data_IF_244368938424
#
_entry.id   IF_244368938424
#
_cell.length_a   1.000
_cell.length_b   1.000
_cell.length_c   1.000
_cell.angle_alpha   90.00
_cell.angle_beta   90.00
_cell.angle_gamma   90.00
#
_symmetry.space_group_name_H-M   'P 1'
#
loop_
_entity.id
_entity.type
_entity.pdbx_description
1 polymer ?
#
# COMPACT_ATOMS: atom_id res chain seq x y z
N UNK A 1 -18.66 14.60 4.43
CA UNK A 1 -17.44 14.63 3.86
C UNK A 1 -16.83 15.30 3.53
N UNK A 2 -15.54 15.85 3.67
CA UNK A 2 -15.12 16.68 3.09
C UNK A 2 -13.99 16.88 1.58
N UNK A 3 -14.50 17.69 0.95
CA UNK A 3 -13.62 17.56 -0.54
C UNK A 3 -12.43 17.14 -0.54
N UNK A 4 -11.37 17.43 0.58
CA UNK A 4 -10.12 16.26 0.21
C UNK A 4 -9.91 14.78 0.55
N UNK A 5 -11.06 14.42 1.04
CA UNK A 5 -10.95 13.14 1.56
C UNK A 5 -12.07 12.32 0.33
N UNK A 6 -12.57 13.26 -0.17
CA UNK A 6 -13.36 12.50 -1.71
C UNK A 6 -12.12 12.67 -3.13
N UNK A 7 -11.15 13.69 -2.78
CA UNK A 7 -9.91 13.44 -3.82
C UNK A 7 -8.96 12.50 -3.72
N UNK A 8 -9.21 12.46 -2.24
CA UNK A 8 -7.72 11.26 -2.15
C UNK A 8 -8.46 10.00 -2.39
N UNK A 9 -9.96 9.91 -2.12
CA UNK A 9 -10.52 8.20 -2.63
C UNK A 9 -10.89 8.00 -4.27
N UNK A 10 -11.01 9.41 -4.69
CA UNK A 10 -10.85 9.33 -6.21
C UNK A 10 -9.34 9.04 -7.03
N UNK A 11 -8.35 9.65 -6.22
CA UNK A 11 -7.10 9.14 -6.70
C UNK A 11 -6.81 7.31 -6.20
N UNK A 12 -7.23 7.29 -4.90
CA UNK A 12 -6.92 5.62 -4.75
C UNK A 12 -7.47 5.30 -6.07
N UNK A 13 -8.85 5.10 -5.92
CA UNK A 13 -9.71 4.23 -7.13
C UNK A 13 -9.20 4.49 -9.02
N UNK A 14 -8.45 5.97 -9.11
CA UNK A 14 -8.52 6.09 -10.25
C UNK A 14 -6.75 5.18 -10.51
N UNK A 15 -6.15 5.14 -8.96
CA UNK A 15 -5.14 4.45 -9.63
C UNK A 15 -5.19 2.73 -9.77
N UNK A 16 -6.00 2.12 -8.91
CA UNK A 16 -6.56 1.10 -9.06
C UNK A 16 -6.70 0.79 -10.49
N UNK A 17 -7.58 1.81 -10.70
CA UNK A 17 -7.81 1.01 -12.29
C UNK A 17 -6.97 1.46 -13.48
N UNK A 18 -5.97 2.24 -13.34
CA UNK A 18 -4.41 2.32 -14.14
C UNK A 18 -4.60 1.19 -14.45
N UNK A 19 -3.88 0.33 -13.05
CA UNK A 19 -3.39 -0.91 -12.88
C UNK A 19 -4.32 -2.10 -13.56
N UNK A 20 -5.67 -1.61 -13.27
CA UNK A 20 -6.24 -2.64 -13.72
C UNK A 20 -6.75 -2.58 -15.49
N UNK A 21 -6.67 -1.47 -16.00
CA UNK A 21 -6.64 -1.08 -17.58
C UNK A 21 -5.09 -1.38 -18.33
N UNK A 22 -3.99 -0.81 -17.49
CA UNK A 22 -2.79 -0.90 -18.21
C UNK A 22 -1.67 -2.50 -17.89
N UNK A 23 -2.15 -2.50 -16.57
CA UNK A 23 -0.89 -3.53 -16.21
C UNK A 23 -1.30 -4.97 -16.04
N UNK A 24 -0.33 -5.69 -17.49
CA UNK A 24 0.31 -7.09 -17.12
C UNK A 24 0.83 -7.11 -16.72
N UNK A 25 0.51 -7.78 -14.99
CA UNK A 25 1.38 -8.41 -14.11
C UNK A 25 1.35 -9.74 -14.36
N UNK A 26 1.60 -10.32 -15.45
CA UNK A 26 2.26 -11.42 -15.53
C UNK A 26 3.78 -11.09 -15.51
N UNK A 27 4.42 -11.73 -14.91
CA UNK A 27 6.31 -11.90 -14.89
C UNK A 27 6.22 -13.36 -15.98
N UNK A 28 6.59 -13.02 -16.66
CA UNK A 28 7.58 -14.01 -17.60
C UNK A 28 8.10 -14.75 -16.88
N UNK A 29 8.21 -16.29 -16.78
CA UNK A 29 9.19 -16.86 -16.25
C UNK A 29 10.03 -16.83 -16.85
N UNK A 30 11.11 -16.42 -16.30
CA UNK A 30 12.79 -16.30 -16.63
C UNK A 30 13.02 -17.65 -16.96
N UNK A 31 13.05 -18.08 -17.73
CA UNK A 31 13.85 -19.76 -17.86
C UNK A 31 15.27 -19.59 -17.52
N UNK A 32 15.06 -20.63 -16.00
CA UNK A 32 16.20 -20.47 -15.50
C UNK A 32 17.57 -21.11 -16.57
N UNK A 33 18.50 -20.35 -16.51
CA UNK A 33 19.89 -20.40 -17.19
C UNK A 33 20.30 -21.11 -16.29
N UNK A 34 21.30 -22.57 -16.21
CA UNK A 34 22.05 -22.45 -15.48
C UNK A 34 23.51 -22.52 -15.67
N UNK A 35 23.51 -20.95 -14.72
CA UNK A 35 24.98 -20.22 -15.10
C UNK A 35 25.84 -20.81 -13.84
N UNK A 36 27.20 -20.80 -13.67
CA UNK A 36 27.60 -20.93 -12.39
C UNK A 36 27.32 -19.46 -11.07
N UNK A 37 27.68 -19.85 -9.92
CA UNK A 37 27.50 -18.94 -9.23
C UNK A 37 28.68 -17.93 -9.20
N UNK A 38 27.86 -16.71 -9.91
CA UNK A 38 28.83 -15.67 -9.89
C UNK A 38 28.33 -14.67 -8.58
N UNK A 39 29.75 -13.73 -7.71
CA UNK A 39 29.30 -12.78 -7.59
C UNK A 39 28.35 -12.69 -6.31
N UNK A 40 27.78 -12.88 -5.33
CA UNK A 40 26.64 -11.80 -4.30
C UNK A 40 26.50 -11.06 -5.01
N UNK A 41 25.62 -10.60 -5.66
CA UNK A 41 24.67 -9.16 -6.06
C UNK A 41 24.65 -8.45 -4.84
N UNK A 42 25.30 -7.09 -4.75
CA UNK A 42 25.68 -6.14 -3.73
C UNK A 42 24.63 -6.00 -3.55
N UNK A 43 23.78 -6.10 -2.73
CA UNK A 43 22.32 -5.74 -2.24
C UNK A 43 22.23 -4.38 -2.10
N UNK A 44 21.37 -3.92 -3.39
CA UNK A 44 21.22 -2.38 -3.83
C UNK A 44 19.74 -2.23 -2.66
N UNK A 45 20.55 -1.60 -1.70
CA UNK A 45 19.47 -1.09 -0.42
C UNK A 45 18.97 0.30 -0.50
N UNK A 46 18.19 0.36 -0.59
CA UNK A 46 16.98 2.13 -0.65
C UNK A 46 17.99 2.77 0.67
N UNK A 47 18.60 4.08 0.52
CA UNK A 47 18.96 5.11 1.38
C UNK A 47 18.08 6.14 1.50
N UNK A 48 17.57 6.41 2.53
CA UNK A 48 16.84 7.42 2.79
C UNK A 48 17.87 8.94 2.65
N UNK A 49 18.64 8.26 3.01
CA UNK A 49 19.91 9.68 3.45
C UNK A 49 20.14 10.13 1.82
N UNK A 50 20.37 9.30 1.46
CA UNK A 50 20.69 9.47 -0.39
C UNK A 50 19.44 10.32 -0.83
N UNK A 51 18.26 9.61 -0.91
CA UNK A 51 17.39 10.04 -1.35
C UNK A 51 17.05 11.71 -1.20
N UNK A 52 17.15 12.11 0.40
CA UNK A 52 17.11 13.41 1.34
C UNK A 52 18.59 14.01 0.22
N UNK A 53 19.48 14.16 0.18
CA UNK A 53 20.59 14.27 -0.48
C UNK A 53 20.61 14.87 -1.90
N UNK A 54 19.69 13.83 -2.19
CA UNK A 54 19.37 14.10 -4.04
C UNK A 54 18.19 15.11 -4.44
N UNK A 55 17.40 15.08 -3.30
CA UNK A 55 15.91 16.18 -3.24
C UNK A 55 16.33 17.60 -2.93
N UNK A 56 17.43 17.69 -2.09
CA UNK A 56 18.12 19.01 -1.83
C UNK A 56 18.61 19.63 -2.44
N UNK A 57 19.63 18.93 -3.78
CA UNK A 57 19.96 19.70 -4.75
C UNK A 57 18.49 20.23 -5.76
N UNK A 58 17.62 19.73 -6.13
CA UNK A 58 16.34 20.31 -7.14
C UNK A 58 15.90 21.23 -6.13
N UNK A 59 16.18 21.59 -5.04
CA UNK A 59 15.25 22.70 -4.27
C UNK A 59 15.68 24.02 -4.76
N UNK A 60 15.02 25.41 -4.67
CA UNK A 60 15.34 26.67 -4.80
C UNK A 60 15.91 26.89 -3.70
N UNK A 61 16.57 27.93 -3.68
CA UNK A 61 17.25 28.49 -2.84
C UNK A 61 16.58 28.60 -1.63
N UNK A 62 15.18 29.44 -1.63
CA UNK A 62 14.06 29.58 -0.87
C UNK A 62 13.82 28.21 -0.22
N UNK A 63 13.40 27.30 -0.51
CA UNK A 63 13.31 26.07 0.09
C UNK A 63 14.10 25.23 0.92
N UNK A 64 15.72 25.40 0.19
CA UNK A 64 16.75 25.26 1.06
C UNK A 64 16.77 26.19 2.33
N UNK A 65 16.63 27.16 2.13
CA UNK A 65 16.78 27.74 3.67
C UNK A 65 15.47 27.67 4.39
N UNK A 66 14.47 27.22 3.77
CA UNK A 66 13.40 27.22 4.98
C UNK A 66 13.63 25.48 5.63
N UNK A 67 14.19 24.79 4.80
CA UNK A 67 14.88 23.38 5.35
C UNK A 67 16.15 23.25 6.02
N UNK A 68 17.02 24.19 6.29
CA UNK A 68 17.73 24.22 6.99
C UNK A 68 17.57 24.73 8.25
N UNK A 69 16.31 25.70 8.14
CA UNK A 69 15.69 26.40 9.04
C UNK A 69 15.07 25.21 10.50
N UNK A 70 13.99 24.52 9.17
CA UNK A 70 13.57 22.87 10.09
C UNK A 70 14.59 22.08 10.86
N UNK A 71 15.44 21.90 9.87
CA UNK A 71 16.67 20.74 10.30
C UNK A 71 17.57 21.48 11.91
N UNK A 72 17.86 22.72 11.97
CA UNK A 72 18.63 23.51 12.78
C UNK A 72 17.42 23.52 14.18
N UNK A 73 16.32 24.04 13.68
CA UNK A 73 14.92 23.72 14.85
C UNK A 73 15.25 22.43 15.38
N UNK A 74 14.93 20.95 14.82
CA UNK A 74 14.93 20.01 15.27
C UNK A 74 17.02 19.34 15.88
N UNK A 75 17.58 19.98 15.52
CA UNK A 75 18.77 19.74 16.10
C UNK A 75 18.77 20.20 17.61
N UNK A 76 17.86 21.85 17.54
CA UNK A 76 18.61 22.18 19.26
C UNK A 76 17.06 21.94 19.46
N UNK A 77 16.62 21.63 19.61
CA UNK A 77 14.77 20.49 20.17
C UNK A 77 15.54 19.80 21.21
N UNK A 78 15.21 20.92 22.71
CA UNK A 78 16.06 19.88 23.86
C UNK A 78 15.12 19.31 24.76
N UNK A 79 13.67 18.91 24.37
CA UNK A 79 12.68 18.22 24.73
C UNK A 79 12.02 17.28 23.53
N UNK A 80 11.56 16.07 24.45
CA UNK A 80 10.60 15.08 23.19
C UNK A 80 9.46 15.92 22.33
N UNK A 81 8.99 16.99 23.43
CA UNK A 81 7.87 17.87 22.70
C UNK A 81 8.08 18.41 21.72
N UNK A 82 9.32 19.13 21.94
CA UNK A 82 9.59 20.16 20.92
C UNK A 82 10.35 19.11 19.38
N UNK A 83 11.12 17.97 19.60
CA UNK A 83 11.44 16.94 18.73
C UNK A 83 10.05 16.72 18.28
N UNK A 84 9.40 16.04 18.53
CA UNK A 84 7.86 15.71 17.85
C UNK A 84 7.33 17.12 17.15
N UNK A 85 7.02 18.50 17.41
CA UNK A 85 7.03 19.56 16.90
C UNK A 85 7.80 19.71 15.23
N UNK A 86 9.42 19.47 15.56
CA UNK A 86 9.62 19.55 14.42
C UNK A 86 9.62 18.58 13.35
N UNK A 87 9.91 17.26 14.14
CA UNK A 87 9.61 16.21 12.42
C UNK A 87 8.13 16.33 11.63
N UNK A 88 6.98 16.56 12.71
CA UNK A 88 6.16 17.39 12.35
C UNK A 88 5.83 18.31 10.80
N UNK A 89 6.68 19.53 11.27
CA UNK A 89 7.17 20.55 10.43
C UNK A 89 8.23 20.50 9.36
N UNK A 90 8.92 19.41 9.51
CA UNK A 90 9.76 18.48 8.38
C UNK A 90 8.99 17.64 7.59
N UNK A 91 7.91 16.61 7.78
CA UNK A 91 7.02 15.98 7.53
C UNK A 91 6.16 17.22 6.32
N UNK A 92 5.55 18.05 6.84
CA UNK A 92 4.78 18.76 6.16
C UNK A 92 5.81 19.62 5.05
N UNK A 93 6.63 19.84 5.33
CA UNK A 93 7.98 20.32 4.09
C UNK A 93 8.08 19.55 3.24
N UNK A 94 7.92 18.52 3.53
CA UNK A 94 8.45 16.99 2.51
C UNK A 94 7.07 16.68 1.91
N UNK A 95 5.62 17.14 2.33
CA UNK A 95 4.30 17.21 2.11
C UNK A 95 3.51 17.89 0.92
N UNK A 96 4.18 19.16 1.40
CA UNK A 96 3.10 20.39 0.69
C UNK A 96 4.17 21.20 -0.01
N UNK A 97 5.35 21.47 0.32
CA UNK A 97 6.51 22.42 -0.01
C UNK A 97 7.24 22.18 -1.08
N UNK A 98 7.80 20.68 -1.10
CA UNK A 98 8.21 20.15 -1.92
C UNK A 98 8.08 18.71 -1.70
N UNK A 99 6.87 18.16 -2.60
CA UNK A 99 6.48 17.00 -2.29
C UNK A 99 7.32 15.74 -3.04
N UNK A 100 7.68 14.77 -1.57
CA UNK A 100 8.27 13.62 -2.01
C UNK A 100 8.07 12.65 -0.83
N UNK A 101 7.40 11.75 -1.58
CA UNK A 101 6.47 10.57 -0.50
C UNK A 101 7.63 10.21 0.49
N UNK A 102 8.76 9.52 0.23
CA UNK A 102 9.60 9.12 0.95
C UNK A 102 10.38 9.90 2.36
N UNK A 103 10.54 11.17 2.69
CA UNK A 103 11.15 11.68 3.32
C UNK A 103 9.99 12.56 3.94
N UNK A 104 8.60 12.59 3.59
CA UNK A 104 6.79 12.93 4.18
C UNK A 104 7.14 11.39 5.31
N UNK A 105 6.83 10.45 4.71
CA UNK A 105 6.42 9.11 5.62
C UNK A 105 7.35 8.61 6.33
N UNK A 106 8.88 9.50 5.97
CA UNK A 106 10.01 8.91 6.75
C UNK A 106 9.80 9.61 8.14
N UNK A 107 9.27 11.19 8.10
CA UNK A 107 9.64 12.27 9.31
C UNK A 107 8.08 11.72 9.83
N UNK A 108 7.20 11.38 9.19
CA UNK A 108 5.77 10.82 10.00
C UNK A 108 6.11 10.08 11.07
N UNK A 109 7.22 8.86 10.71
CA UNK A 109 7.33 7.46 11.16
C UNK A 109 8.43 8.03 12.50
N UNK A 110 9.51 9.14 12.21
CA UNK A 110 10.43 9.74 13.32
C UNK A 110 9.13 10.59 14.24
N UNK A 111 8.59 11.02 14.37
CA UNK A 111 7.56 11.67 15.20
C UNK A 111 6.44 10.65 15.82
N UNK A 112 6.17 9.18 14.96
CA UNK A 112 5.23 8.49 15.58
C UNK A 112 5.99 7.69 16.63
N UNK A 113 7.20 7.44 16.12
CA UNK A 113 7.80 6.48 16.87
C UNK A 113 8.47 7.12 18.58
N UNK A 114 8.44 8.47 18.42
CA UNK A 114 8.74 9.26 19.49
C UNK A 114 7.78 9.30 20.34
N UNK A 115 6.76 10.16 19.86
CA UNK A 115 4.82 9.90 20.48
C UNK A 115 4.85 8.43 21.68
N UNK A 116 5.05 7.51 20.52
CA UNK A 116 4.79 6.03 20.49
C UNK A 116 3.81 5.88 21.02
N UNK A 117 2.18 6.19 20.07
CA UNK A 117 1.10 6.07 20.57
C UNK A 117 0.58 5.49 19.86
N UNK A 118 -0.69 4.19 19.99
CA UNK A 118 -1.05 3.43 18.70
C UNK A 118 -1.39 4.02 17.54
N UNK A 119 -2.00 5.38 18.18
CA UNK A 119 -3.02 6.13 17.18
C UNK A 119 -1.47 6.37 15.72
N UNK A 120 -0.46 6.99 16.09
CA UNK A 120 0.63 7.80 15.79
C UNK A 120 1.42 6.79 14.78
N UNK A 121 1.61 5.40 15.27
CA UNK A 121 2.32 4.17 14.69
C UNK A 121 1.52 3.87 14.21
N UNK A 122 0.69 3.18 13.99
CA UNK A 122 -0.40 2.74 12.51
C UNK A 122 -0.31 3.84 11.45
N UNK A 123 -0.58 4.42 12.05
CA UNK A 123 -0.76 6.12 10.69
C UNK A 123 0.16 6.28 9.95
N UNK A 124 1.29 5.89 10.48
CA UNK A 124 2.73 6.27 10.00
C UNK A 124 3.20 4.85 9.02
N UNK A 125 2.88 3.48 9.91
CA UNK A 125 3.05 2.20 9.42
C UNK A 125 1.90 2.39 7.94
N UNK A 126 1.00 3.09 8.02
CA UNK A 126 -0.03 2.59 6.74
C UNK A 126 0.53 3.50 5.89
N UNK A 127 0.71 4.73 6.05
CA UNK A 127 1.69 5.78 5.19
C UNK A 127 2.50 4.81 4.02
N UNK A 128 3.70 3.90 4.33
CA UNK A 128 4.30 3.10 3.36
C UNK A 128 3.68 1.91 3.23
N UNK A 129 3.05 1.31 4.39
CA UNK A 129 2.02 0.68 3.15
C UNK A 129 1.29 0.28 1.72
N UNK A 130 0.30 1.81 2.32
CA UNK A 130 -0.08 1.81 1.10
C UNK A 130 0.70 2.00 -0.11
N UNK A 131 1.57 2.47 -0.23
CA UNK A 131 2.81 3.04 -1.34
C UNK A 131 3.60 2.16 -1.58
N UNK A 132 3.48 0.70 -0.77
CA UNK A 132 4.39 -0.09 -1.11
C UNK A 132 4.08 -0.67 -2.31
N UNK A 133 2.96 -1.11 -2.42
CA UNK A 133 2.23 -2.28 -3.30
C UNK A 133 2.71 -1.43 -4.99
N UNK A 134 2.45 -0.59 -5.23
CA UNK A 134 2.54 0.35 -6.28
C UNK A 134 3.84 0.89 -6.73
N UNK A 135 4.97 0.38 -5.84
CA UNK A 135 6.20 0.89 -6.02
C UNK A 135 7.32 0.24 -6.89
N UNK A 136 7.45 0.25 -8.29
CA UNK A 136 8.31 -0.37 -9.24
C UNK A 136 9.35 -0.86 -8.98
N UNK A 137 10.45 0.23 -7.53
CA UNK A 137 11.70 0.18 -7.10
C UNK A 137 11.61 -1.06 -6.14
N UNK A 138 12.34 -2.00 -6.62
CA UNK A 138 12.37 -3.21 -5.69
C UNK A 138 12.91 -2.87 -4.26
N UNK A 139 14.27 -2.62 -3.92
CA UNK A 139 15.02 -2.32 -3.06
C UNK A 139 14.43 -0.77 -2.41
N UNK A 140 12.97 -0.11 -2.88
CA UNK A 140 12.39 1.22 -1.92
C UNK A 140 11.32 0.35 -1.67
N UNK A 141 10.50 -0.23 -2.30
CA UNK A 141 9.52 -1.19 -2.29
C UNK A 141 9.99 -2.05 -0.79
N UNK A 142 11.16 -3.02 -0.28
CA UNK A 142 11.76 -3.21 0.41
C UNK A 142 11.60 -2.67 2.12
N UNK A 143 12.31 -1.21 1.61
CA UNK A 143 12.19 -0.82 2.63
C UNK A 143 11.31 0.28 2.74
N UNK A 144 10.09 0.39 2.49
CA UNK A 144 8.87 0.81 3.17
C UNK A 144 8.41 -0.31 4.00
N UNK A 145 8.33 -1.27 3.38
CA UNK A 145 7.88 -2.72 3.84
C UNK A 145 8.28 -2.70 5.24
N UNK A 146 10.15 -2.47 5.44
CA UNK A 146 10.77 -2.67 6.82
C UNK A 146 10.31 -1.70 7.72
N UNK A 147 10.03 -0.14 7.18
CA UNK A 147 9.69 0.93 7.94
C UNK A 147 8.15 0.98 8.63
N UNK A 148 7.03 0.01 7.77
CA UNK A 148 5.98 -0.34 8.33
C UNK A 148 6.08 -1.07 8.87
N UNK A 149 6.87 -2.76 8.84
CA UNK A 149 6.90 -3.81 9.44
C UNK A 149 7.30 -3.03 11.34
N UNK A 150 8.79 -2.40 11.76
CA UNK A 150 8.83 -1.56 12.84
C UNK A 150 7.79 -0.94 13.40
N UNK A 151 7.20 -0.27 12.43
CA UNK A 151 6.03 0.70 13.00
C UNK A 151 4.57 -0.25 13.48
N UNK A 152 4.55 -1.23 13.16
CA UNK A 152 2.77 -2.52 13.44
C UNK A 152 3.50 -2.75 14.68
N UNK A 153 4.72 -3.43 14.61
CA UNK A 153 5.32 -4.09 15.80
C UNK A 153 4.92 -3.37 17.20
N UNK A 154 5.69 -2.52 17.06
CA UNK A 154 5.20 -1.18 17.65
C UNK A 154 4.14 -1.49 18.34
N UNK A 155 3.47 -1.09 17.31
CA UNK A 155 2.09 -0.30 17.82
C UNK A 155 1.37 -1.86 19.17
N UNK A 156 1.57 -3.25 18.17
CA UNK A 156 1.58 -4.16 18.59
C UNK A 156 1.69 -4.77 20.06
N UNK A 157 2.86 -3.78 20.19
CA UNK A 157 3.21 -3.93 21.83
C UNK A 157 2.34 -3.18 23.05
N UNK A 158 1.94 -2.16 22.31
CA UNK A 158 1.04 -1.61 23.09
C UNK A 158 -0.60 -2.20 22.90
N UNK A 159 -1.26 -2.60 22.11
CA UNK A 159 -2.19 -3.15 21.51
C UNK A 159 -1.99 -4.47 21.09
N UNK A 160 -1.80 -5.47 21.20
CA UNK A 160 -1.93 -6.96 21.21
C UNK A 160 -3.25 -7.58 20.17
N UNK A 161 -4.00 -7.20 20.16
CA UNK A 161 -5.71 -7.52 19.97
C UNK A 161 -5.92 -6.39 19.01
N UNK A 162 -5.31 -5.69 18.29
CA UNK A 162 -5.50 -4.97 17.37
C UNK A 162 -5.24 -5.31 16.23
N UNK A 163 -6.86 -5.73 15.27
CA UNK A 163 -6.40 -6.40 14.56
C UNK A 163 -6.38 -5.84 12.77
N UNK A 164 -6.97 -4.61 12.43
CA UNK A 164 -6.44 -4.11 11.26
C UNK A 164 -4.63 -3.53 11.58
N UNK A 165 -3.73 -3.79 12.39
CA UNK A 165 -2.87 -3.50 13.14
C UNK A 165 -1.68 -5.26 12.61
N UNK A 166 -2.34 -6.11 13.18
CA UNK A 166 -2.50 -7.50 12.57
C UNK A 166 -2.56 -7.86 11.25
N UNK A 167 -3.30 -7.42 10.85
CA UNK A 167 -3.28 -7.76 9.10
C UNK A 167 -2.53 -6.72 8.21
N UNK A 168 -1.82 -5.48 8.76
CA UNK A 168 -0.88 -4.60 8.17
C UNK A 168 0.21 -5.37 8.22
N UNK A 169 0.59 -5.63 9.23
CA UNK A 169 1.70 -6.58 9.57
C UNK A 169 1.77 -8.03 8.72
N UNK A 170 0.94 -8.35 8.48
CA UNK A 170 0.70 -9.53 7.56
C UNK A 170 1.29 -8.72 6.02
N UNK A 171 0.60 -8.03 5.97
CA UNK A 171 0.49 -7.17 4.50
C UNK A 171 2.10 -6.68 4.22
N UNK A 172 2.93 -6.63 5.23
CA UNK A 172 4.43 -6.11 4.91
C UNK A 172 5.02 -7.65 4.41
N UNK A 173 4.90 -8.51 5.28
CA UNK A 173 5.43 -9.84 4.84
C UNK A 173 4.76 -10.21 3.22
N UNK A 174 4.11 -10.18 3.02
CA UNK A 174 3.16 -10.52 1.91
C UNK A 174 3.83 -9.70 0.91
N UNK A 175 3.74 -8.65 0.87
CA UNK A 175 3.75 -7.52 -0.72
C UNK A 175 5.49 -6.92 -0.29
N UNK A 176 5.81 -6.85 0.53
CA UNK A 176 7.44 -5.83 0.68
C UNK A 176 8.34 -6.64 0.52
N UNK A 177 8.48 -8.41 -0.09
CA UNK A 177 9.75 -8.50 0.23
C UNK A 177 10.47 -8.83 1.06
N UNK A 178 10.10 -8.43 2.10
CA UNK A 178 10.83 -8.93 3.54
C UNK A 178 11.24 -10.05 4.38
N UNK A 179 10.47 -11.27 3.61
CA UNK A 179 10.96 -12.43 4.14
C UNK A 179 10.71 -13.47 3.17
N UNK A 180 11.58 -15.04 3.03
CA UNK A 180 11.67 -15.64 2.37
C UNK A 180 10.05 -16.65 2.56
N UNK A 181 9.35 -16.12 3.54
CA UNK A 181 8.48 -17.09 3.98
C UNK A 181 7.32 -16.13 4.48
N UNK A 182 6.13 -15.95 3.19
CA UNK A 182 5.53 -15.19 3.10
C UNK A 182 4.26 -15.75 3.50
N UNK A 183 4.07 -17.14 4.55
CA UNK A 183 3.34 -17.80 5.33
C UNK A 183 3.12 -17.32 6.42
N UNK A 184 4.14 -16.14 7.33
CA UNK A 184 4.23 -15.70 8.39
C UNK A 184 3.28 -14.83 8.13
N UNK A 185 3.37 -13.89 7.25
CA UNK A 185 2.34 -12.99 7.02
C UNK A 185 0.71 -13.29 6.70
N UNK A 186 0.42 -14.73 5.89
CA UNK A 186 -0.78 -15.19 5.68
C UNK A 186 -1.47 -15.75 7.27
N UNK A 187 -0.57 -15.91 8.47
CA UNK A 187 -0.93 -16.68 9.88
C UNK A 187 -1.34 -15.68 10.45
N UNK A 188 -0.86 -14.27 10.20
CA UNK A 188 -1.40 -13.14 10.94
C UNK A 188 -2.95 -12.45 10.15
N UNK A 189 -2.85 -12.79 9.25
CA UNK A 189 -4.27 -12.24 8.83
C UNK A 189 -5.22 -13.71 8.98
N UNK A 190 -5.16 -14.67 8.72
CA UNK A 190 -6.14 -15.79 8.88
C UNK A 190 -6.25 -15.52 10.62
N UNK A 191 -5.15 -15.43 11.28
CA UNK A 191 -5.97 -15.62 12.83
C UNK A 191 -6.97 -14.62 13.06
N UNK A 192 -6.88 -13.28 12.50
CA UNK A 192 -7.91 -12.54 12.49
C UNK A 192 -9.38 -12.79 11.72
N UNK A 193 -8.97 -13.25 10.54
CA UNK A 193 -10.23 -14.03 10.04
C UNK A 193 -10.84 -14.91 10.67
N UNK A 194 -10.25 -15.95 11.91
CA UNK A 194 -10.60 -17.23 12.29
C UNK A 194 -11.68 -16.69 13.77
N UNK A 195 -11.10 -15.22 14.12
CA UNK A 195 -11.75 -14.48 14.99
C UNK A 195 -12.65 -13.62 14.63
N UNK A 196 -12.75 -13.04 12.99
CA UNK A 196 -14.27 -12.32 12.57
C UNK A 196 -13.95 -12.58 11.17
N UNK A 197 -14.83 -13.61 10.35
CA UNK A 197 -15.07 -13.83 8.70
C UNK A 197 -15.28 -13.17 8.66
N UNK A 198 -16.05 -11.64 9.00
CA UNK A 198 -16.19 -10.84 8.03
C UNK A 198 -15.59 -9.69 8.17
N UNK A 199 -14.60 -9.94 8.72
CA UNK A 199 -13.32 -8.80 8.72
C UNK A 199 -12.77 -8.36 7.08
N UNK A 200 -13.39 -7.50 6.61
CA UNK A 200 -13.59 -6.65 5.54
C UNK A 200 -11.88 -6.20 4.85
N UNK A 201 -11.32 -5.97 5.80
CA UNK A 201 -9.61 -5.37 5.46
C UNK A 201 -8.99 -6.82 5.52
N UNK A 202 -9.04 -7.81 6.27
CA UNK A 202 -8.80 -9.48 6.42
C UNK A 202 -8.99 -9.85 4.97
N UNK A 203 -9.99 -9.81 4.32
CA UNK A 203 -10.40 -10.56 3.83
C UNK A 203 -9.80 -10.19 2.41
N UNK A 204 -9.99 -8.93 1.93
CA UNK A 204 -9.55 -8.02 0.92
C UNK A 204 -8.19 -8.45 0.98
N UNK A 205 -7.17 -8.11 1.73
CA UNK A 205 -5.96 -8.22 1.83
C UNK A 205 -5.51 -9.60 1.70
N UNK A 206 -6.50 -11.00 2.15
CA UNK A 206 -5.98 -12.31 1.43
C UNK A 206 -6.37 -13.07 0.01
N UNK A 207 -7.55 -11.85 -0.42
CA UNK A 207 -8.07 -11.10 -2.16
C UNK A 207 -6.47 -11.44 -2.72
N UNK A 208 -6.03 -10.35 -2.32
CA UNK A 208 -4.63 -9.51 -3.05
C UNK A 208 -3.38 -10.71 -2.92
N UNK A 209 -3.52 -11.15 -2.08
CA UNK A 209 -2.47 -12.57 -2.05
C UNK A 209 -2.51 -13.77 -2.65
N UNK A 210 -3.74 -13.91 -2.72
CA UNK A 210 -4.42 -14.95 -3.39
C UNK A 210 -4.60 -14.51 -5.12
N UNK A 211 -4.44 -13.26 -5.47
CA UNK A 211 -3.99 -12.81 -6.78
C UNK A 211 -2.66 -13.11 -7.00
N UNK A 212 -1.49 -12.87 -5.98
CA UNK A 212 -0.37 -12.54 -6.60
C UNK A 212 0.32 -14.13 -6.58
N UNK A 213 -0.52 -15.43 -5.71
CA UNK A 213 -0.43 -16.97 -5.69
C UNK A 213 -0.95 -17.72 -7.02
N UNK A 214 -2.01 -16.55 -7.75
CA UNK A 214 -2.77 -17.63 -8.79
C UNK A 214 -3.66 -18.44 -8.25
N UNK A 215 -3.96 -18.45 -6.47
CA UNK A 215 -5.11 -18.90 -6.56
C UNK A 215 -6.62 -18.44 -6.39
N UNK A 216 -6.94 -18.05 -7.49
CA UNK A 216 -8.07 -16.97 -8.16
C UNK A 216 -9.16 -17.78 -7.58
N UNK A 217 -10.35 -18.95 -7.23
CA UNK A 217 -10.25 -19.43 -6.44
C UNK A 217 -10.94 -18.82 -5.12
N UNK A 218 -9.98 -19.42 -4.28
CA UNK A 218 -9.90 -18.48 -3.29
C UNK A 218 -10.15 -17.24 -2.82
N UNK A 219 -9.65 -16.58 -4.36
CA UNK A 219 -10.00 -15.28 -4.30
C UNK A 219 -11.40 -14.64 -4.51
N UNK A 220 -12.13 -15.55 -5.34
CA UNK A 220 -13.54 -15.20 -5.33
C UNK A 220 -14.65 -15.46 -4.48
N UNK A 221 -13.83 -16.58 -3.60
CA UNK A 221 -14.90 -16.91 -2.42
C UNK A 221 -15.03 -15.81 -1.20
N UNK A 222 -13.72 -15.30 -1.25
CA UNK A 222 -13.18 -14.56 -0.36
C UNK A 222 -14.13 -12.98 -0.76
N UNK A 223 -14.25 -12.73 -2.01
CA UNK A 223 -14.62 -11.23 -2.16
C UNK A 223 -16.21 -11.54 -2.35
N UNK A 224 -16.59 -12.50 -2.24
CA UNK A 224 -18.39 -13.11 -1.88
C UNK A 224 -18.87 -12.45 -0.75
N UNK A 225 -17.62 -13.18 0.26
CA UNK A 225 -17.83 -12.50 1.48
C UNK A 225 -18.05 -11.69 1.85
N UNK A 226 -16.86 -10.61 0.94
CA UNK A 226 -16.93 -9.44 1.39
C UNK A 226 -18.03 -8.60 0.87
N UNK A 227 -18.69 -9.02 -0.34
CA UNK A 227 -19.70 -8.06 -1.03
C UNK A 227 -21.08 -8.62 -0.14
N UNK A 228 -20.98 -9.52 0.74
CA UNK A 228 -22.20 -9.90 1.32
C UNK A 228 -22.18 -8.91 2.61
N UNK A 229 -21.05 -8.94 3.30
CA UNK A 229 -21.14 -7.67 4.17
C UNK A 229 -20.85 -6.14 4.07
N UNK A 230 -20.36 -6.26 2.63
CA UNK A 230 -20.72 -4.52 2.06
C UNK A 230 -20.88 -4.77 0.96
N UNK A 231 -22.14 -4.26 0.65
CA UNK A 231 -22.93 -4.54 -0.95
C UNK A 231 -22.41 -3.88 -2.28
N UNK A 232 -22.23 -2.51 -1.20
CA UNK A 232 -21.43 -1.53 -2.02
C UNK A 232 -19.43 -1.37 -2.18
N UNK A 233 -19.32 -2.27 -1.59
CA UNK A 233 -18.04 -2.20 -1.71
C UNK A 233 -17.41 -2.15 -2.99
N UNK A 234 -17.20 -0.97 -4.13
CA UNK A 234 -16.47 -0.68 -5.38
C UNK A 234 -15.16 -1.73 -5.72
N UNK A 235 -14.42 -1.78 -4.99
CA UNK A 235 -13.12 -2.52 -4.89
C UNK A 235 -13.31 -4.26 -4.99
N UNK A 236 -14.51 -4.53 -4.15
CA UNK A 236 -14.71 -6.11 -4.12
C UNK A 236 -15.00 -6.57 -5.36
N UNK A 237 -16.16 -5.69 -5.94
CA UNK A 237 -16.90 -6.01 -7.09
C UNK A 237 -15.92 -6.00 -8.77
N UNK A 238 -15.22 -4.69 -8.79
CA UNK A 238 -14.21 -5.15 -9.82
C UNK A 238 -13.47 -6.35 -9.56
N UNK A 239 -12.66 -6.73 -8.21
CA UNK A 239 -11.68 -7.76 -8.54
C UNK A 239 -12.57 -8.92 -8.62
N UNK A 240 -13.49 -8.89 -7.83
CA UNK A 240 -14.45 -10.44 -8.39
C UNK A 240 -14.58 -10.20 -9.95
N UNK A 241 -14.96 -8.98 -10.60
CA UNK A 241 -15.16 -9.42 -12.39
C UNK A 241 -14.06 -9.83 -12.97
N UNK A 242 -12.43 -9.42 -12.27
CA UNK A 242 -11.12 -9.39 -12.85
C UNK A 242 -10.76 -10.94 -12.35
N UNK A 243 -11.00 -11.35 -11.32
CA UNK A 243 -11.15 -12.99 -11.02
C UNK A 243 -11.95 -14.10 -12.15
N UNK A 244 -12.84 -13.63 -11.97
CA UNK A 244 -13.99 -14.55 -13.37
C UNK A 244 -13.21 -14.14 -14.97
N UNK A 245 -12.61 -12.97 -15.16
CA UNK A 245 -11.81 -12.77 -16.23
C UNK A 245 -11.05 -13.84 -16.49
N UNK A 246 -9.93 -13.62 -15.53
CA UNK A 246 -8.61 -14.48 -15.29
C UNK A 246 -9.08 -15.94 -15.22
N UNK A 247 -10.06 -16.66 -14.34
CA UNK A 247 -10.47 -18.00 -14.57
C UNK A 247 -11.40 -18.09 -16.18
N UNK A 248 -11.44 -17.18 -16.65
CA UNK A 248 -12.32 -17.56 -18.18
C UNK A 248 -14.06 -17.59 -18.17
N UNK A 249 -14.29 -17.33 -17.01
CA UNK A 249 -15.84 -16.94 -16.96
C UNK A 249 -16.41 -15.35 -17.30
N UNK A 250 -15.97 -15.84 -18.66
CA UNK A 250 -16.60 -14.38 -19.56
C UNK A 250 -17.66 -13.77 -18.96
N UNK A 251 -18.74 -14.53 -19.29
CA UNK A 251 -20.21 -13.43 -17.96
C UNK A 251 -20.28 -13.29 -17.01
N UNK A 252 -19.49 -14.48 -15.89
CA UNK A 252 -19.60 -14.10 -14.97
C UNK A 252 -18.99 -12.23 -14.68
N UNK A 253 -18.02 -12.63 -15.12
CA UNK A 253 -17.05 -11.05 -15.25
C UNK A 253 -18.01 -9.71 -16.05
N UNK A 254 -18.79 -10.30 -16.82
CA UNK A 254 -19.15 -9.22 -17.40
C UNK A 254 -20.52 -8.56 -16.43
N UNK A 255 -21.10 -9.61 -15.64
CA UNK A 255 -22.37 -9.46 -14.73
C UNK A 255 -21.38 -8.67 -13.10
N UNK A 256 -20.28 -8.98 -13.20
CA UNK A 256 -19.58 -7.93 -11.68
C UNK A 256 -19.41 -6.71 -12.31
N UNK A 257 -19.08 -6.67 -13.33
CA UNK A 257 -18.66 -4.90 -14.22
C UNK A 257 -19.55 -4.41 -14.09
N UNK A 258 -20.88 -4.73 -14.74
CA UNK A 258 -22.11 -3.98 -14.71
C UNK A 258 -22.32 -3.57 -13.40
N UNK A 259 -22.31 -4.90 -12.37
CA UNK A 259 -22.98 -4.33 -11.10
C UNK A 259 -21.94 -3.22 -10.80
N UNK A 260 -20.73 -2.80 -10.73
CA UNK A 260 -19.27 -2.20 -10.63
C UNK A 260 -20.09 -0.68 -11.49
N UNK A 261 -20.57 -0.33 -12.47
CA UNK A 261 -21.04 0.30 -13.15
C UNK A 261 -22.31 0.95 -11.98
N UNK A 262 -23.06 0.47 -11.27
CA UNK A 262 -24.24 0.82 -10.65
C UNK A 262 -23.16 1.97 -9.16
N UNK A 263 -22.45 1.29 -8.97
CA UNK A 263 -21.67 2.12 -8.05
C UNK A 263 -21.07 3.34 -8.79
N UNK A 264 -20.01 3.58 -9.50
CA UNK A 264 -19.49 4.25 -9.61
C UNK A 264 -19.88 5.83 -10.45
N UNK A 265 -19.80 6.63 -9.89
CA UNK A 265 -20.34 8.01 -10.53
C UNK A 265 -19.22 8.47 -11.80
N UNK A 266 -17.57 8.32 -11.68
CA UNK A 266 -16.61 8.81 -12.37
C UNK A 266 -16.81 8.52 -13.63
N UNK A 267 -16.94 9.26 -15.11
CA UNK A 267 -17.35 9.12 -16.15
C UNK A 267 -15.97 8.15 -16.92
N UNK A 268 -14.98 8.81 -16.58
CA UNK A 268 -13.79 8.27 -17.11
C UNK A 268 -13.73 6.42 -17.15
N UNK A 269 -14.01 6.27 -15.34
CA UNK A 269 -13.80 4.97 -14.67
C UNK A 269 -14.74 4.01 -15.71
N UNK A 270 -16.40 4.82 -15.50
CA UNK A 270 -17.21 3.78 -16.33
C UNK A 270 -17.19 3.39 -17.40
N UNK A 271 -16.31 4.60 -18.89
CA UNK A 271 -15.79 4.21 -19.94
C UNK A 271 -15.05 3.29 -20.12
N UNK A 272 -14.14 2.99 -19.65
CA UNK A 272 -13.00 2.11 -18.66
C UNK A 272 -13.74 0.76 -19.20
N UNK A 273 -14.53 0.19 -18.08
CA UNK A 273 -14.79 -0.79 -17.80
C UNK A 273 -16.02 -0.70 -18.71
N UNK A 274 -16.82 -0.16 -19.67
CA UNK A 274 -17.83 0.01 -21.06
C UNK A 274 -17.37 -0.76 -21.86
N UNK A 275 -15.43 -0.62 -22.11
CA UNK A 275 -15.09 -0.55 -23.06
C UNK A 275 -14.74 -2.32 -22.96
N UNK A 276 -14.18 -2.55 -20.86
CA UNK A 276 -14.19 -3.83 -20.79
C UNK A 276 -14.98 -4.88 -21.36
N UNK A 277 -16.14 -4.34 -20.77
CA UNK A 277 -17.25 -5.15 -21.31
C UNK A 277 -17.44 -5.51 -22.75
N UNK A 278 -17.46 -4.42 -23.80
CA UNK A 278 -17.73 -4.69 -24.81
C UNK A 278 -16.25 -5.44 -25.35
N UNK A 279 -15.06 -5.68 -24.82
CA UNK A 279 -14.15 -6.56 -25.56
C UNK A 279 -14.34 -7.93 -25.23
N UNK A 280 -15.06 -8.28 -23.58
CA UNK A 280 -15.34 -9.77 -23.22
C UNK A 280 -16.54 -10.07 -24.12
N UNK A 281 -17.02 -9.59 -24.60
CA UNK A 281 -18.40 -10.02 -25.61
C UNK A 281 -18.71 -10.37 -26.87
N UNK A 282 -16.85 -10.10 -27.17
CA UNK A 282 -16.35 -10.47 -28.77
C UNK A 282 -16.09 -11.85 -28.52
#
# INVERSE_FOLDING_TARGET
>A
VKKPQLILAGIGLSLIILLFVFGRFVPEKEKVSDTPLAATPAINTYSIDSARVSAEKNLTSQLNLALKSLEEKLKTAATPAAQLAAYQELAHFWSEESPLFELYAWNEALAARLENSEKSLTFAARLFLDNLQEDPDGPRRQWKALQAKDLYERSLKINPNNDSTKVGLGACYLFGNISTNPMEGIALIREVVQQDSTNVYAQLTLVKASIVSGQFDKGITRLQTVIKVEPQNIEAHLLLADLYERTGEKMEAVKWYEKSLQLIEQPEIRQAIKDRIGALKQ
#
